data_IF_754930588048
#
_entry.id   IF_754930588048
#
_cell.length_a   1.000
_cell.length_b   1.000
_cell.length_c   1.000
_cell.angle_alpha   90.00
_cell.angle_beta   90.00
_cell.angle_gamma   90.00
#
_symmetry.space_group_name_H-M   'P 1'
#
loop_
_entity.id
_entity.type
_entity.pdbx_description
1 polymer ?
#
# COMPACT_ATOMS: atom_id res chain seq x y z
N UNK A 1 46.18 8.81 -67.08
CA UNK A 1 46.30 9.68 -66.18
C UNK A 1 44.71 9.74 -65.73
N UNK A 2 44.30 8.69 -65.19
CA UNK A 2 42.97 8.84 -64.24
C UNK A 2 43.30 8.57 -62.83
N UNK A 3 41.98 9.62 -62.35
CA UNK A 3 42.28 9.95 -60.95
C UNK A 3 41.08 8.83 -60.43
N UNK A 4 41.53 8.24 -59.54
CA UNK A 4 40.82 7.50 -58.40
C UNK A 4 40.27 8.79 -57.39
N UNK A 5 38.80 9.07 -57.23
CA UNK A 5 38.20 9.93 -56.13
C UNK A 5 37.87 8.55 -54.73
N UNK A 6 38.10 8.71 -53.96
CA UNK A 6 38.02 7.97 -52.87
C UNK A 6 36.99 8.77 -51.93
N UNK A 7 35.38 8.19 -52.42
CA UNK A 7 34.88 8.33 -51.39
C UNK A 7 34.62 8.02 -50.09
N UNK A 8 34.82 8.75 -49.10
CA UNK A 8 34.88 8.58 -47.42
C UNK A 8 33.65 8.32 -46.88
N UNK A 9 32.57 7.51 -46.81
CA UNK A 9 31.19 6.79 -46.23
C UNK A 9 31.76 6.84 -44.70
N UNK A 10 31.24 8.22 -44.24
CA UNK A 10 31.23 8.49 -42.68
C UNK A 10 29.78 7.66 -41.90
N UNK A 11 30.10 6.48 -41.64
CA UNK A 11 28.91 6.22 -40.68
C UNK A 11 28.16 6.52 -39.33
N UNK A 12 27.40 7.32 -39.29
CA UNK A 12 27.18 7.99 -38.25
C UNK A 12 26.45 7.12 -37.48
N UNK A 13 26.95 6.40 -36.10
CA UNK A 13 26.64 5.49 -35.23
C UNK A 13 25.77 6.18 -34.79
N UNK A 14 24.23 5.81 -34.71
CA UNK A 14 23.67 6.89 -33.85
C UNK A 14 22.98 6.27 -32.21
N UNK A 15 24.02 6.37 -31.28
CA UNK A 15 23.62 5.95 -30.03
C UNK A 15 22.04 6.26 -29.52
N UNK A 16 20.95 5.56 -29.80
CA UNK A 16 20.07 5.52 -29.19
C UNK A 16 20.43 5.76 -27.52
N UNK A 17 20.60 6.39 -26.67
CA UNK A 17 20.60 6.59 -25.18
C UNK A 17 18.62 6.04 -25.06
N UNK A 18 18.34 4.90 -24.38
CA UNK A 18 17.12 4.87 -24.33
C UNK A 18 17.11 5.66 -22.69
N UNK A 19 16.23 6.64 -23.26
CA UNK A 19 16.26 7.41 -21.83
C UNK A 19 15.19 7.13 -20.98
N UNK A 20 15.62 6.33 -19.51
CA UNK A 20 14.57 6.06 -18.45
C UNK A 20 14.19 6.75 -18.06
N UNK A 21 12.26 7.23 -18.39
CA UNK A 21 11.84 8.06 -17.83
C UNK A 21 11.56 8.40 -16.57
N UNK A 22 11.72 9.15 -15.77
CA UNK A 22 11.24 9.35 -14.37
C UNK A 22 10.50 8.90 -13.86
N UNK A 23 10.25 7.88 -12.92
CA UNK A 23 9.19 7.12 -12.10
C UNK A 23 8.12 8.31 -11.61
N UNK A 24 6.92 8.13 -12.25
CA UNK A 24 5.64 9.23 -11.69
C UNK A 24 5.92 8.67 -9.84
N UNK A 25 6.52 10.03 -9.49
CA UNK A 25 5.38 9.70 -7.54
C UNK A 25 4.15 10.30 -7.40
N UNK A 26 3.94 8.92 -7.11
CA UNK A 26 2.89 9.59 -6.67
C UNK A 26 2.69 9.86 -4.93
N UNK A 27 2.46 10.98 -4.71
CA UNK A 27 2.62 11.77 -3.20
C UNK A 27 1.05 11.63 -2.98
N UNK A 28 1.11 11.95 -1.39
CA UNK A 28 -0.49 11.40 -0.98
C UNK A 28 -0.59 13.45 -0.20
N UNK A 29 -1.07 14.11 -1.24
CA UNK A 29 -1.56 15.16 -0.32
C UNK A 29 -2.31 15.07 1.06
N UNK A 30 -2.28 16.34 2.00
CA UNK A 30 -2.61 16.44 3.13
C UNK A 30 -3.94 16.48 3.31
N UNK A 31 -5.05 16.88 2.79
CA UNK A 31 -6.35 17.37 2.53
C UNK A 31 -7.20 16.18 1.56
N UNK A 32 -6.57 15.56 0.92
CA UNK A 32 -6.98 14.27 0.32
C UNK A 32 -7.14 12.89 0.44
N UNK A 33 -7.94 12.10 -0.22
CA UNK A 33 -7.65 10.82 0.29
C UNK A 33 -7.26 10.13 -0.97
N UNK A 34 -5.51 9.45 -0.66
CA UNK A 34 -4.98 9.07 -1.86
C UNK A 34 -5.21 7.64 -1.83
N UNK A 35 -5.65 6.75 -1.22
CA UNK A 35 -6.33 5.45 -1.84
C UNK A 35 -6.91 5.05 -0.76
N UNK A 36 -8.24 4.04 -1.10
CA UNK A 36 -9.17 3.54 -0.07
C UNK A 36 -8.65 1.76 0.11
N UNK A 37 -9.09 1.16 0.76
CA UNK A 37 -8.84 0.04 1.07
C UNK A 37 -9.99 -0.96 1.65
N UNK A 38 -9.80 -2.31 1.75
CA UNK A 38 -10.93 -3.59 2.05
C UNK A 38 -9.49 -4.64 2.87
N UNK A 39 -10.15 -5.17 4.01
CA UNK A 39 -9.45 -6.02 4.49
C UNK A 39 -10.20 -7.17 5.95
N UNK A 40 -9.73 -7.81 6.36
CA UNK A 40 -9.38 -8.65 7.00
C UNK A 40 -8.38 -8.15 8.43
N UNK A 41 -8.37 -8.81 9.74
CA UNK A 41 -7.05 -9.15 10.17
C UNK A 41 -7.41 -10.65 11.17
N UNK A 42 -6.59 -10.75 11.62
CA UNK A 42 -6.54 -11.74 12.36
C UNK A 42 -5.22 -11.65 13.73
N UNK A 43 -5.75 -11.53 14.96
CA UNK A 43 -5.58 -11.01 16.27
C UNK A 43 -5.36 -12.30 17.26
N UNK A 44 -4.41 -11.95 17.32
CA UNK A 44 -3.86 -13.15 19.13
C UNK A 44 -3.92 -11.54 20.22
N UNK A 45 -3.70 -12.23 21.84
CA UNK A 45 -3.66 -11.23 22.53
C UNK A 45 -2.98 -10.06 22.83
N UNK A 46 -1.43 -10.47 21.52
CA UNK A 46 -0.26 -9.55 21.69
C UNK A 46 0.29 -9.40 20.47
N UNK A 47 -1.07 -9.56 18.74
CA UNK A 47 -0.17 -9.72 18.19
C UNK A 47 -1.51 -9.27 16.91
N UNK A 48 -1.12 -8.32 15.97
CA UNK A 48 -2.16 -8.37 14.52
C UNK A 48 -1.78 -8.41 13.42
N UNK A 49 -2.44 -9.39 12.59
CA UNK A 49 -2.17 -9.37 11.05
C UNK A 49 -3.25 -8.73 10.61
N UNK A 50 -2.92 -7.78 9.71
CA UNK A 50 -4.22 -7.42 8.83
C UNK A 50 -3.72 -7.39 7.58
N UNK A 51 -4.45 -7.50 6.31
CA UNK A 51 -3.87 -7.86 4.81
C UNK A 51 -5.54 -7.75 4.09
N UNK A 52 -5.48 -7.05 2.79
CA UNK A 52 -6.46 -6.54 2.18
C UNK A 52 -5.83 -6.17 0.53
N UNK A 53 -6.70 -4.96 -0.04
CA UNK A 53 -6.25 -4.52 -1.21
C UNK A 53 -6.41 -3.21 -1.31
N UNK A 54 -5.81 -2.47 -2.34
CA UNK A 54 -6.29 -1.25 -2.28
C UNK A 54 -7.33 -1.07 -3.39
N UNK A 55 -8.61 -0.59 -2.97
CA UNK A 55 -9.27 -0.48 -3.81
C UNK A 55 -9.53 0.94 -4.99
N UNK A 56 -9.20 2.18 -4.30
CA UNK A 56 -8.82 3.01 -5.28
C UNK A 56 -7.48 3.51 -5.10
N UNK A 57 -6.79 4.24 -5.83
CA UNK A 57 -5.27 4.73 -5.41
C UNK A 57 -5.80 6.37 -6.65
N UNK A 58 -5.45 7.06 -6.23
CA UNK A 58 -4.79 8.53 -6.49
C UNK A 58 -4.24 8.88 -7.85
N UNK A 59 -4.25 8.89 -8.77
CA UNK A 59 -3.24 8.55 -9.73
C UNK A 59 -2.66 7.78 -10.56
N UNK A 60 -3.27 6.41 -10.16
CA UNK A 60 -3.29 5.19 -10.49
C UNK A 60 -4.67 5.01 -11.80
N UNK A 61 -4.86 4.36 -12.53
CA UNK A 61 -5.65 3.87 -13.46
C UNK A 61 -5.67 2.50 -13.56
N UNK A 62 -6.57 1.82 -13.46
CA UNK A 62 -6.64 0.21 -13.69
C UNK A 62 -5.47 -0.38 -12.58
N UNK A 63 -6.31 -0.60 -11.32
CA UNK A 63 -5.52 -1.42 -10.37
C UNK A 63 -6.01 -2.50 -10.25
N UNK A 64 -7.37 -2.83 -11.20
CA UNK A 64 -7.55 -4.43 -10.77
C UNK A 64 -7.21 -5.08 -12.54
N UNK A 65 -7.29 -6.51 -12.93
CA UNK A 65 -6.84 -7.20 -13.40
C UNK A 65 -8.16 -7.21 -14.80
N UNK A 66 -9.19 -7.19 -14.06
CA UNK A 66 -10.69 -6.78 -14.59
C UNK A 66 -11.56 -5.78 -13.82
N UNK A 67 -11.83 -4.80 -14.33
CA UNK A 67 -12.70 -3.98 -14.16
C UNK A 67 -14.06 -3.90 -13.88
N UNK A 68 -14.82 -5.00 -14.50
CA UNK A 68 -16.10 -5.25 -13.67
C UNK A 68 -16.16 -5.76 -12.61
N UNK A 69 -14.88 -6.80 -12.16
CA UNK A 69 -14.64 -7.76 -10.87
C UNK A 69 -14.07 -7.05 -9.71
N UNK A 70 -14.01 -5.22 -9.10
CA UNK A 70 -13.48 -5.46 -8.21
C UNK A 70 -13.41 -5.75 -7.12
N UNK A 71 -12.65 -6.96 -6.77
CA UNK A 71 -12.21 -7.68 -5.45
C UNK A 71 -10.92 -7.66 -5.16
N UNK A 72 -10.17 -8.75 -4.17
CA UNK A 72 -9.50 -9.32 -3.81
C UNK A 72 -8.45 -10.25 -5.18
N UNK A 73 -9.22 -11.21 -5.56
CA UNK A 73 -9.59 -11.90 -6.86
C UNK A 73 -8.53 -11.49 -8.03
N UNK A 74 -9.29 -9.93 -8.19
CA UNK A 74 -8.21 -9.31 -9.54
C UNK A 74 -7.55 -7.97 -8.73
N UNK A 75 -7.47 -7.65 -8.02
CA UNK A 75 -6.35 -6.63 -7.15
C UNK A 75 -5.23 -6.61 -7.42
N UNK A 76 -4.54 -5.50 -7.99
CA UNK A 76 -3.10 -5.81 -8.70
C UNK A 76 -2.13 -5.20 -7.14
N UNK A 77 -2.64 -4.14 -6.34
CA UNK A 77 -1.95 -3.86 -5.28
C UNK A 77 -2.59 -4.23 -3.90
N UNK A 78 -2.05 -5.22 -3.05
CA UNK A 78 -2.36 -5.49 -2.22
C UNK A 78 -1.32 -5.48 -0.88
N UNK A 79 -2.23 -5.14 0.30
CA UNK A 79 -1.06 -4.80 1.24
C UNK A 79 -0.89 -5.78 2.72
N UNK A 80 0.36 -6.17 3.45
CA UNK A 80 0.04 -6.84 4.68
C UNK A 80 0.55 -5.82 5.40
N UNK A 81 0.27 -5.89 6.70
CA UNK A 81 0.64 -5.36 8.25
C UNK A 81 0.63 -6.45 9.35
N UNK A 82 1.77 -6.43 10.16
CA UNK A 82 2.17 -7.00 11.24
C UNK A 82 2.42 -6.21 12.10
N UNK A 83 1.97 -6.35 13.47
CA UNK A 83 1.76 -5.62 14.59
C UNK A 83 1.80 -6.01 15.90
N UNK A 84 2.79 -5.48 16.78
CA UNK A 84 2.45 -5.81 18.12
C UNK A 84 1.60 -5.12 19.62
N UNK A 85 0.85 -5.90 20.15
CA UNK A 85 -0.01 -4.77 20.80
C UNK A 85 1.23 -4.31 21.85
N UNK A 86 1.04 -2.88 21.79
CA UNK A 86 1.51 -2.04 23.26
C UNK A 86 1.03 -2.51 24.44
N UNK A 87 -0.01 -1.63 24.52
CA UNK A 87 -1.21 -1.62 25.56
C UNK A 87 -2.61 -1.99 25.11
N UNK A 88 -3.25 -2.13 26.39
CA UNK A 88 -5.32 -2.09 26.44
C UNK A 88 -5.17 -1.55 27.67
N UNK A 89 -6.71 -1.06 26.93
CA UNK A 89 -6.98 -0.05 28.43
C UNK A 89 -8.55 -0.71 28.09
N UNK A 90 -9.43 -1.29 29.49
CA UNK A 90 -10.87 -1.52 29.09
C UNK A 90 -11.43 -0.22 30.46
N UNK A 91 -12.21 0.36 29.53
CA UNK A 91 -13.09 1.26 30.39
C UNK A 91 -14.79 1.40 29.72
N UNK A 92 -15.40 0.85 30.97
CA UNK A 92 -16.75 0.23 30.64
C UNK A 92 -17.20 -0.46 28.85
N UNK A 93 -17.83 0.18 27.84
CA UNK A 93 -17.92 -0.87 27.02
C UNK A 93 -16.62 -0.42 25.65
N UNK A 94 -15.95 0.19 26.30
CA UNK A 94 -15.13 0.63 25.23
C UNK A 94 -13.10 -0.31 25.80
N UNK A 95 -12.54 -0.39 24.61
CA UNK A 95 -11.41 -1.12 24.42
C UNK A 95 -10.38 -0.54 23.93
N UNK A 96 -9.82 0.00 24.70
CA UNK A 96 -8.44 0.85 23.50
C UNK A 96 -7.24 0.19 23.26
N UNK A 97 -6.88 0.22 22.41
CA UNK A 97 -5.62 -0.57 22.00
C UNK A 97 -4.79 0.31 21.17
N UNK A 98 -3.38 0.07 21.87
CA UNK A 98 -2.68 1.05 20.78
C UNK A 98 -1.42 -0.45 20.50
N UNK A 99 -1.05 -0.36 18.81
CA UNK A 99 -0.21 -1.03 18.64
C UNK A 99 1.10 -0.38 17.61
N UNK A 100 2.17 -1.10 17.39
CA UNK A 100 3.25 -0.45 16.44
C UNK A 100 3.21 -1.35 15.57
N UNK A 101 3.91 -1.71 14.50
CA UNK A 101 4.23 -2.33 13.35
C UNK A 101 4.67 -1.50 11.96
N UNK A 102 4.69 -3.11 11.07
CA UNK A 102 5.19 -2.51 9.81
C UNK A 102 4.08 -2.58 8.98
N UNK A 103 3.63 -2.03 7.86
CA UNK A 103 2.60 -2.16 6.76
C UNK A 103 3.55 -2.68 5.84
N UNK A 104 3.34 -3.25 4.34
CA UNK A 104 4.18 -3.33 3.35
C UNK A 104 2.71 -3.31 2.33
N UNK A 105 2.83 -2.77 1.10
CA UNK A 105 2.24 -2.32 0.20
C UNK A 105 2.69 -3.38 -1.17
N UNK A 106 2.07 -4.42 -1.30
CA UNK A 106 2.78 -5.13 -3.18
C UNK A 106 2.19 -4.66 -4.10
N UNK A 107 2.89 -4.59 -5.36
CA UNK A 107 2.44 -5.10 -6.38
C UNK A 107 2.15 -6.35 -6.69
N UNK A 108 1.05 -7.03 -6.60
CA UNK A 108 0.66 -8.15 -6.53
C UNK A 108 0.08 -9.17 -7.61
N UNK A 109 0.99 -10.28 -7.93
CA UNK A 109 0.24 -11.04 -8.84
C UNK A 109 -1.42 -11.67 -8.79
N UNK A 110 -2.49 -11.39 -9.28
CA UNK A 110 -3.78 -12.30 -8.49
C UNK A 110 -3.80 -13.53 -8.80
N UNK A 111 -4.99 -14.09 -8.39
CA UNK A 111 -5.63 -13.97 -7.34
C UNK A 111 -4.86 -13.56 -5.96
N UNK A 112 -6.16 -12.85 -4.71
CA UNK A 112 -5.48 -13.17 -3.66
C UNK A 112 -6.51 -13.47 -3.40
N UNK A 113 -6.93 -14.31 -1.95
CA UNK A 113 -7.67 -15.34 -1.23
C UNK A 113 -7.62 -15.16 0.27
N UNK A 114 -8.75 -14.39 0.42
CA UNK A 114 -8.98 -14.02 2.23
C UNK A 114 -9.00 -14.95 3.14
N UNK A 115 -9.33 -16.25 2.51
CA UNK A 115 -9.49 -17.77 2.95
C UNK A 115 -7.85 -17.83 3.09
N UNK A 116 -7.01 -17.49 2.71
CA UNK A 116 -5.04 -17.38 2.80
C UNK A 116 -4.39 -16.02 3.20
N UNK A 117 -4.39 -15.35 3.77
CA UNK A 117 -3.57 -14.39 4.41
C UNK A 117 -2.47 -14.05 3.29
N UNK A 118 -1.46 -15.30 3.38
CA UNK A 118 -0.35 -15.17 2.12
C UNK A 118 -0.43 -14.61 1.19
N UNK A 119 -1.53 -14.96 0.16
CA UNK A 119 -1.40 -14.55 -1.01
C UNK A 119 -1.49 -13.20 -0.73
N UNK A 120 -1.79 -12.44 -0.07
CA UNK A 120 -1.52 -10.89 -0.47
C UNK A 120 -0.45 -10.47 0.08
N UNK A 121 1.02 -11.09 0.14
CA UNK A 121 2.03 -11.21 -0.09
C UNK A 121 3.09 -11.75 -0.75
N UNK A 122 2.39 -12.18 -1.99
CA UNK A 122 3.04 -12.92 -2.94
C UNK A 122 4.22 -11.99 -3.71
N UNK A 123 3.63 -10.91 -4.10
CA UNK A 123 3.82 -9.80 -5.24
C UNK A 123 5.13 -9.40 -4.81
N UNK A 124 5.89 -7.63 -5.39
CA UNK A 124 6.62 -7.23 -5.03
C UNK A 124 6.65 -6.08 -4.41
N UNK A 125 7.26 -6.04 -2.76
CA UNK A 125 7.30 -4.72 -2.15
C UNK A 125 7.32 -3.35 -3.02
N UNK A 126 5.99 -2.66 -2.69
CA UNK A 126 6.50 -1.68 -3.23
C UNK A 126 6.57 -0.41 -2.27
N UNK A 127 6.48 -0.06 -1.04
CA UNK A 127 6.16 0.69 -0.32
C UNK A 127 6.28 0.19 1.09
N UNK A 128 7.07 0.35 1.92
CA UNK A 128 7.28 -0.01 3.55
C UNK A 128 7.09 1.29 4.39
N UNK A 129 6.15 0.86 5.33
CA UNK A 129 5.82 2.25 6.02
C UNK A 129 5.98 1.18 7.61
N UNK A 130 6.42 1.92 8.69
CA UNK A 130 6.62 1.70 9.78
C UNK A 130 5.21 2.35 10.42
N UNK A 131 4.25 1.80 11.34
CA UNK A 131 3.19 2.73 11.82
C UNK A 131 2.73 2.36 13.43
N UNK A 132 2.14 3.42 14.29
CA UNK A 132 1.34 2.85 15.20
C UNK A 132 -0.24 3.79 15.22
N UNK A 133 -0.77 2.73 15.80
CA UNK A 133 -1.95 2.44 16.17
C UNK A 133 -2.74 2.46 17.02
N UNK A 134 -3.84 3.11 16.86
CA UNK A 134 -5.14 3.71 17.95
C UNK A 134 -6.08 2.75 17.64
N UNK A 135 -6.84 1.63 18.41
CA UNK A 135 -8.22 1.16 18.05
C UNK A 135 -9.19 1.38 19.35
N UNK A 136 -10.35 1.77 18.84
CA UNK A 136 -11.48 1.77 19.58
C UNK A 136 -12.37 0.91 19.57
N UNK A 137 -12.42 -0.24 20.06
CA UNK A 137 -13.42 -1.09 19.91
C UNK A 137 -14.33 -0.42 20.97
N UNK A 138 -15.93 -0.41 20.60
CA UNK A 138 -16.72 -0.88 21.56
C UNK A 138 -17.63 -1.79 21.77
N UNK A 139 -17.32 -2.81 22.70
CA UNK A 139 -17.62 -4.38 22.80
C UNK A 139 -18.87 -4.61 22.93
N UNK A 140 -19.95 -3.81 23.19
CA UNK A 140 -21.40 -3.38 23.46
C UNK A 140 -21.66 -4.19 21.66
N UNK A 141 -21.54 -3.68 21.03
CA UNK A 141 -21.54 -3.91 19.68
C UNK A 141 -20.67 -4.00 18.46
N UNK A 142 -19.95 -4.78 18.86
CA UNK A 142 -17.89 -5.40 18.36
C UNK A 142 -17.98 -4.64 16.99
N UNK A 143 -18.23 -3.49 17.12
CA UNK A 143 -17.64 -2.14 16.05
C UNK A 143 -16.63 -1.38 16.69
N UNK A 144 -15.43 -1.08 15.80
CA UNK A 144 -14.35 -0.45 16.15
C UNK A 144 -14.26 0.76 15.14
N UNK A 145 -13.53 1.61 15.43
CA UNK A 145 -12.83 2.81 14.73
C UNK A 145 -11.08 2.42 15.22
N UNK A 146 -10.27 3.37 13.63
CA UNK A 146 -9.30 2.74 13.77
C UNK A 146 -8.14 4.35 13.44
N UNK A 147 -7.54 4.44 13.60
CA UNK A 147 -6.54 5.84 13.12
C UNK A 147 -4.99 5.48 13.35
N UNK A 148 -3.85 4.98 12.00
CA UNK A 148 -2.49 5.08 12.12
C UNK A 148 -2.04 6.18 11.56
N UNK A 149 -0.69 6.51 12.39
CA UNK A 149 0.09 7.52 11.80
C UNK A 149 1.39 6.59 11.19
N UNK A 150 1.59 6.85 10.20
CA UNK A 150 2.64 5.86 9.20
C UNK A 150 3.92 6.77 8.79
N UNK A 151 4.77 6.48 8.52
CA UNK A 151 6.55 6.58 8.48
C UNK A 151 6.43 5.97 7.53
N UNK A 152 6.78 6.37 5.80
CA UNK A 152 7.41 5.42 5.23
C UNK A 152 8.81 5.31 5.20
N UNK A 153 9.40 4.08 4.61
CA UNK A 153 10.60 3.47 5.20
C UNK A 153 11.52 3.27 4.33
N UNK A 154 10.42 2.50 2.84
CA UNK A 154 10.86 1.99 1.72
C UNK A 154 9.98 2.38 0.73
N UNK A 155 10.45 2.68 0.05
CA UNK A 155 10.01 2.58 -1.72
C UNK A 155 10.78 2.45 -3.10
N UNK A 156 9.81 1.19 -3.54
CA UNK A 156 10.13 0.97 -4.92
C UNK A 156 9.42 1.08 -5.99
N UNK A 157 10.21 1.57 -7.14
CA UNK A 157 9.41 1.86 -8.36
C UNK A 157 9.36 0.80 -9.26
N UNK A 158 7.85 0.68 -9.44
CA UNK A 158 7.33 -0.82 -10.65
C UNK A 158 6.43 -0.06 -11.47
N UNK A 159 6.13 -0.44 -12.09
CA UNK A 159 5.35 -0.74 -13.60
C UNK A 159 4.13 -1.16 -13.49
N UNK A 160 3.05 -0.22 -13.69
CA UNK A 160 1.70 -0.36 -14.27
C UNK A 160 1.36 -0.14 -15.38
N UNK A 161 0.85 -0.65 -16.51
CA UNK A 161 0.13 -0.27 -17.73
C UNK A 161 1.18 0.44 -18.32
N UNK A 162 2.61 -0.16 -18.38
CA UNK A 162 3.66 0.12 -19.24
C UNK A 162 4.70 1.92 -18.54
N UNK A 163 4.10 1.94 -17.52
CA UNK A 163 4.45 3.24 -17.01
C UNK A 163 4.86 2.80 -15.32
N UNK A 164 6.02 3.94 -15.28
CA UNK A 164 6.85 3.39 -13.98
C UNK A 164 6.14 4.46 -13.18
N UNK A 165 5.98 4.01 -11.88
CA UNK A 165 5.94 4.65 -10.60
C UNK A 165 6.12 4.39 -9.65
N UNK A 166 6.20 5.64 -8.24
CA UNK A 166 6.72 5.53 -6.75
C UNK A 166 5.24 5.25 -5.98
N UNK A 167 4.90 5.19 -5.09
CA UNK A 167 3.96 5.02 -4.32
C UNK A 167 4.62 6.06 -2.73
N UNK A 168 4.93 7.31 -2.98
CA UNK A 168 5.42 7.89 -2.06
C UNK A 168 6.57 8.19 -2.25
N UNK A 169 7.55 8.65 -0.75
CA UNK A 169 8.84 8.82 -1.18
C UNK A 169 9.21 8.34 0.19
N UNK A 170 9.87 7.88 0.73
CA UNK A 170 10.90 8.20 2.11
C UNK A 170 11.19 8.87 3.11
N UNK A 171 10.39 9.08 4.07
CA UNK A 171 10.01 9.75 5.24
C UNK A 171 8.87 10.68 4.79
N UNK A 172 7.78 10.11 4.07
CA UNK A 172 6.42 10.73 4.10
C UNK A 172 5.60 10.16 5.08
N UNK A 173 4.87 10.95 5.79
CA UNK A 173 4.28 10.59 6.51
C UNK A 173 2.69 10.87 5.88
N UNK A 174 1.64 9.67 6.78
CA UNK A 174 0.71 9.99 6.55
C UNK A 174 -0.16 9.17 7.10
N UNK A 175 -1.67 9.64 7.28
CA UNK A 175 -2.86 8.54 8.34
C UNK A 175 -3.95 7.37 7.19
N UNK A 176 -3.89 6.51 8.44
CA UNK A 176 -4.84 5.77 7.51
C UNK A 176 -5.73 5.85 8.51
N UNK A 177 -7.34 5.69 8.41
CA UNK A 177 -8.36 5.80 8.94
C UNK A 177 -9.58 4.81 8.18
N UNK A 178 -9.78 3.70 9.79
CA UNK A 178 -10.72 2.75 9.39
C UNK A 178 -11.58 2.42 10.29
N UNK A 179 -12.91 1.91 9.93
CA UNK A 179 -13.84 1.26 10.69
C UNK A 179 -14.06 -0.01 10.58
N UNK A 180 -14.63 -1.37 11.36
CA UNK A 180 -14.85 -2.29 10.79
C UNK A 180 -15.54 -2.96 12.08
N UNK A 181 -15.52 -4.42 12.08
CA UNK A 181 -16.35 -5.02 13.02
C UNK A 181 -15.68 -6.15 13.17
N UNK A 182 -15.78 -6.88 14.86
CA UNK A 182 -14.59 -7.81 15.22
C UNK A 182 -16.20 -9.24 15.33
N UNK A 183 -15.12 -10.21 14.62
CA UNK A 183 -16.08 -11.27 14.54
C UNK A 183 -16.57 -11.88 16.25
N UNK A 184 -17.06 -12.75 16.09
CA UNK A 184 -17.27 -13.81 17.70
C UNK A 184 -16.07 -14.45 17.94
N UNK A 185 -15.73 -14.05 19.31
CA UNK A 185 -14.20 -14.88 19.87
C UNK A 185 -14.15 -16.55 19.51
N UNK A 186 -13.19 -16.83 18.87
CA UNK A 186 -12.43 -17.99 18.03
C UNK A 186 -12.97 -18.53 16.78
N UNK A 187 -13.51 -16.89 15.90
CA UNK A 187 -13.71 -17.20 14.30
C UNK A 187 -11.78 -16.52 13.57
N UNK A 188 -12.21 -16.76 12.91
CA UNK A 188 -10.92 -16.65 11.43
C UNK A 188 -11.85 -16.53 10.53
N UNK A 189 -11.83 -14.53 9.70
CA UNK A 189 -10.73 -14.24 10.69
C UNK A 189 -11.70 -13.44 11.70
N UNK A 190 -10.38 -12.67 12.16
CA UNK A 190 -10.79 -11.93 13.93
C UNK A 190 -11.48 -10.67 13.26
N UNK A 191 -11.96 -10.46 12.39
CA UNK A 191 -12.79 -9.51 11.70
C UNK A 191 -12.49 -8.74 10.69
N UNK A 192 -13.14 -8.07 9.74
CA UNK A 192 -13.17 -7.09 8.82
C UNK A 192 -13.16 -5.53 8.42
N UNK A 193 -12.45 -4.68 8.02
CA UNK A 193 -12.47 -3.89 7.75
C UNK A 193 -12.34 -2.87 6.34
N UNK A 194 -12.90 -1.48 6.09
CA UNK A 194 -12.55 -0.84 5.07
C UNK A 194 -12.13 0.98 5.85
N UNK A 195 -11.40 1.40 5.06
CA UNK A 195 -11.35 2.54 5.35
C UNK A 195 -10.32 3.53 3.90
N UNK A 196 -9.58 4.48 4.27
CA UNK A 196 -8.87 5.51 3.70
C UNK A 196 -7.48 5.86 4.11
N UNK A 197 -6.47 5.88 3.05
CA UNK A 197 -5.38 6.68 3.77
C UNK A 197 -5.43 8.57 3.29
N UNK A 198 -4.75 9.38 3.95
CA UNK A 198 -5.04 10.77 3.97
C UNK A 198 -3.48 10.95 4.40
N UNK A 199 -2.53 12.10 3.44
CA UNK A 199 -1.57 12.63 3.53
C UNK A 199 -1.68 13.66 4.52
N UNK A 200 -0.22 13.73 4.71
CA UNK A 200 0.17 14.62 5.79
C UNK A 200 1.34 15.44 5.09
N UNK A 201 1.39 15.72 3.64
CA UNK A 201 2.53 16.51 3.26
C UNK A 201 3.51 15.46 2.70
N UNK A 202 4.42 15.63 2.09
CA UNK A 202 5.70 15.41 1.58
C UNK A 202 6.79 16.33 2.32
N UNK A 203 7.97 15.49 2.29
CA UNK A 203 8.72 16.14 3.06
C UNK A 203 9.68 16.91 2.26
N UNK A 204 9.33 18.49 2.22
CA UNK A 204 10.50 18.81 1.09
C UNK A 204 11.93 18.25 0.68
N UNK A 205 12.31 17.93 0.32
CA UNK A 205 13.73 17.45 0.03
C UNK A 205 14.37 18.97 -0.03
N UNK A 206 14.94 19.13 1.08
CA UNK A 206 16.38 19.63 1.12
C UNK A 206 17.27 19.26 0.17
N UNK A 207 17.74 19.91 -1.14
CA UNK A 207 18.80 19.92 -1.78
C UNK A 207 20.39 19.85 -1.06
#
# INVERSE_FOLDING_TARGET
MTRFSSCLMVLALSVFTSGQMPAQVISIPEDQVAYEFVGQFNNTPTTSQQFGYISTAKGLSSIFTDNTTQNETTALLTFVTNANTDRVIVNGPFKIINRTGTTTIYLNTPPSDFGDASTFSQGTPIQVSDYSQQVILNTGNNTFVTVHTNNVTQVTTFTLNGKAYRLGRVGNKFRTNYSGEVNAPGLSPSGWFAGNAVGVGAIANSN
#
